data_IF_288250035489
#
_entry.id   IF_288250035489
#
_cell.length_a   1.000
_cell.length_b   1.000
_cell.length_c   1.000
_cell.angle_alpha   90.00
_cell.angle_beta   90.00
_cell.angle_gamma   90.00
#
_symmetry.space_group_name_H-M   'P 1'
#
loop_
_entity.id
_entity.type
_entity.pdbx_description
1 polymer ?
#
# COMPACT_ATOMS: atom_id res chain seq x y z
N UNK A 1 -17.54 8.83 6.93
CA UNK A 1 -16.39 9.12 6.52
C UNK A 1 -15.87 9.04 4.86
N UNK A 2 -15.88 10.31 4.87
CA UNK A 2 -16.10 10.45 3.42
C UNK A 2 -14.90 9.84 2.22
N UNK A 3 -14.69 8.88 1.48
CA UNK A 3 -13.93 8.22 0.73
C UNK A 3 -13.82 9.12 -0.12
N UNK A 4 -12.31 9.81 -0.87
CA UNK A 4 -12.01 10.36 -1.73
C UNK A 4 -12.11 9.62 -3.39
N UNK A 5 -12.92 8.81 -3.11
CA UNK A 5 -12.97 7.99 -4.46
C UNK A 5 -14.36 7.42 -4.13
N UNK A 6 -14.74 8.08 -5.77
CA UNK A 6 -16.29 7.31 -6.17
C UNK A 6 -16.11 6.02 -6.17
N UNK A 7 -17.37 5.17 -6.27
CA UNK A 7 -17.88 3.69 -6.09
C UNK A 7 -17.34 3.25 -7.57
N UNK A 8 -16.82 3.73 -8.76
CA UNK A 8 -16.70 3.54 -9.92
C UNK A 8 -15.05 3.37 -9.85
N UNK A 9 -14.57 4.01 -8.99
CA UNK A 9 -13.26 4.36 -9.05
C UNK A 9 -12.29 3.16 -7.61
N UNK A 10 -13.28 3.46 -6.77
CA UNK A 10 -13.34 1.58 -5.93
C UNK A 10 -13.45 0.65 -6.89
N UNK A 11 -14.22 0.04 -7.32
CA UNK A 11 -14.20 -0.84 -8.51
C UNK A 11 -13.46 -1.09 -9.49
N UNK A 12 -12.78 -0.09 -9.86
CA UNK A 12 -11.64 0.01 -10.92
C UNK A 12 -10.50 -0.13 -9.97
N UNK A 13 -10.16 0.25 -8.87
CA UNK A 13 -8.98 -0.26 -8.23
C UNK A 13 -9.21 -1.27 -7.97
N UNK A 14 -10.23 -2.07 -7.33
CA UNK A 14 -10.25 -3.43 -7.08
C UNK A 14 -10.38 -4.44 -8.06
N UNK A 15 -10.19 -4.24 -9.18
CA UNK A 15 -10.28 -5.17 -10.32
C UNK A 15 -8.88 -5.12 -10.48
N UNK A 16 -8.37 -3.60 -10.49
CA UNK A 16 -6.54 -3.23 -10.83
C UNK A 16 -5.76 -4.83 -9.95
N UNK A 17 -6.14 -4.51 -8.71
CA UNK A 17 -5.54 -5.62 -7.57
C UNK A 17 -5.48 -6.70 -7.85
N UNK A 18 -6.55 -7.54 -7.81
CA UNK A 18 -7.20 -8.81 -8.45
C UNK A 18 -6.14 -8.98 -9.53
N UNK A 19 -6.35 -8.30 -10.47
CA UNK A 19 -5.82 -7.94 -11.93
C UNK A 19 -3.76 -8.78 -11.69
N UNK A 20 -3.92 -7.73 -10.71
CA UNK A 20 -2.00 -7.96 -9.92
C UNK A 20 -1.65 -9.16 -9.24
N UNK A 21 -2.67 -9.43 -8.42
CA UNK A 21 -3.10 -10.83 -7.79
C UNK A 21 -2.75 -12.02 -8.66
N UNK A 22 -3.34 -11.83 -9.83
CA UNK A 22 -3.54 -13.33 -10.72
C UNK A 22 -2.18 -13.49 -11.12
N UNK A 23 -1.44 -12.39 -11.35
CA UNK A 23 0.17 -12.69 -11.86
C UNK A 23 1.37 -12.89 -10.83
N UNK A 24 1.01 -12.85 -9.60
CA UNK A 24 1.54 -13.12 -8.61
C UNK A 24 1.48 -14.09 -7.30
N UNK A 25 1.80 -14.17 -6.57
CA UNK A 25 1.21 -15.29 -5.44
C UNK A 25 1.12 -14.17 -3.84
N UNK A 26 1.56 -12.79 -4.44
CA UNK A 26 1.74 -11.84 -3.21
C UNK A 26 0.59 -10.76 -3.14
N UNK A 27 0.12 -10.63 -1.87
CA UNK A 27 -0.88 -10.20 -1.26
C UNK A 27 -0.61 -8.85 -1.51
N UNK A 28 -2.01 -8.01 -2.17
CA UNK A 28 -1.53 -6.63 -2.79
C UNK A 28 -2.88 -5.46 -1.53
N UNK A 29 -2.78 -4.70 -0.34
CA UNK A 29 -3.85 -4.47 0.17
C UNK A 29 -3.41 -2.73 -0.16
N UNK A 30 -4.54 -2.15 -0.55
CA UNK A 30 -5.03 -0.42 -0.08
C UNK A 30 -5.31 0.35 0.85
N UNK A 31 -4.96 0.66 1.86
CA UNK A 31 -5.06 1.49 3.30
C UNK A 31 -5.62 3.02 2.98
N UNK A 32 -6.89 3.29 3.34
CA UNK A 32 -7.00 4.59 3.06
C UNK A 32 -7.51 5.44 4.51
N UNK A 33 -6.59 6.53 4.69
CA UNK A 33 -6.98 7.22 5.87
C UNK A 33 -7.18 8.57 5.45
N UNK A 34 -7.99 9.32 6.05
CA UNK A 34 -8.03 10.44 6.33
C UNK A 34 -6.99 11.71 6.35
N UNK A 35 -6.13 10.98 7.47
CA UNK A 35 -5.27 12.06 8.13
C UNK A 35 -4.42 11.15 8.60
N UNK A 36 -3.06 11.09 8.21
CA UNK A 36 -2.10 9.95 9.47
C UNK A 36 -1.85 10.94 10.69
N UNK A 37 -2.26 9.85 11.94
CA UNK A 37 -2.05 10.26 13.35
C UNK A 37 -0.81 10.30 13.49
N UNK A 38 -0.19 9.27 12.76
CA UNK A 38 1.94 9.79 13.18
C UNK A 38 2.40 10.60 12.60
N UNK A 39 3.62 11.51 12.89
CA UNK A 39 4.42 12.13 11.72
C UNK A 39 5.03 11.40 10.48
N UNK A 40 5.41 9.88 10.66
CA UNK A 40 5.95 9.53 9.71
C UNK A 40 4.94 8.21 9.77
N UNK A 41 4.68 8.19 8.10
CA UNK A 41 3.45 7.15 7.50
C UNK A 41 4.22 5.83 7.72
N UNK A 42 5.26 5.22 7.62
CA UNK A 42 6.01 4.14 7.45
C UNK A 42 5.61 3.77 8.17
N UNK A 43 6.04 4.07 10.01
CA UNK A 43 5.08 3.62 11.19
C UNK A 43 3.86 3.66 11.24
N UNK A 44 3.15 4.23 10.50
CA UNK A 44 1.69 4.04 10.66
C UNK A 44 1.97 2.80 9.83
N UNK A 45 1.69 2.78 8.30
CA UNK A 45 1.43 1.68 7.94
C UNK A 45 1.86 0.28 8.73
N UNK A 46 3.46 0.21 9.25
CA UNK A 46 3.57 -0.76 9.99
C UNK A 46 2.71 -1.28 11.17
N UNK A 47 2.03 -0.27 11.70
CA UNK A 47 1.30 -0.60 12.42
C UNK A 47 -0.43 -1.34 11.94
N UNK A 48 -0.80 -0.43 10.80
CA UNK A 48 -1.82 -1.03 9.89
C UNK A 48 -1.56 -2.67 9.33
N UNK A 49 -0.02 -2.81 8.96
CA UNK A 49 0.37 -3.87 8.69
C UNK A 49 0.08 -5.06 9.79
N UNK A 50 0.21 -4.75 10.69
CA UNK A 50 0.33 -5.44 12.02
C UNK A 50 -1.33 -5.75 12.24
N UNK A 51 -2.01 -4.55 12.36
CA UNK A 51 -3.57 -4.84 13.19
C UNK A 51 -4.06 -5.47 11.69
N UNK A 52 -3.85 -5.73 10.31
CA UNK A 52 -4.77 -6.33 9.36
C UNK A 52 -4.08 -7.94 9.39
N UNK A 53 -3.24 -8.01 9.59
CA UNK A 53 -2.55 -9.26 9.85
C UNK A 53 -1.69 -10.03 9.03
N UNK A 54 -1.30 -8.77 7.89
CA UNK A 54 -1.09 -9.17 6.49
C UNK A 54 0.43 -9.70 6.79
N UNK A 55 1.10 -9.75 8.08
CA UNK A 55 2.74 -11.02 8.08
C UNK A 55 2.12 -12.30 8.58
N UNK A 56 0.83 -12.78 8.40
CA UNK A 56 0.29 -13.62 8.28
C UNK A 56 -0.14 -15.00 7.05
N UNK A 57 0.78 -14.12 6.17
CA UNK A 57 0.82 -15.29 4.57
C UNK A 57 1.73 -16.00 5.19
N UNK A 58 2.16 -17.19 3.70
CA UNK A 58 2.73 -18.66 3.82
C UNK A 58 4.03 -18.64 3.67
N UNK A 59 4.08 -17.33 2.74
CA UNK A 59 5.26 -16.88 1.91
C UNK A 59 5.76 -15.55 2.24
N UNK A 60 5.27 -14.63 3.59
CA UNK A 60 5.25 -13.27 3.87
C UNK A 60 5.68 -12.40 2.27
N UNK A 61 4.63 -12.62 1.51
CA UNK A 61 4.61 -11.67 0.65
C UNK A 61 3.22 -10.79 0.51
N UNK A 62 3.12 -10.08 1.49
CA UNK A 62 2.25 -9.18 1.51
C UNK A 62 2.64 -7.68 1.47
N UNK A 63 1.84 -7.08 0.27
CA UNK A 63 2.16 -5.36 0.27
C UNK A 63 1.12 -4.67 0.70
N UNK A 64 1.14 -3.79 1.45
CA UNK A 64 0.35 -3.12 1.93
C UNK A 64 1.18 -1.64 1.63
N UNK A 65 -0.15 -0.66 0.64
CA UNK A 65 -0.22 0.40 0.03
C UNK A 65 -0.94 1.45 1.23
N UNK A 66 -0.16 2.58 1.94
CA UNK A 66 -0.88 3.21 3.00
C UNK A 66 -0.96 4.84 2.38
N UNK A 67 -2.21 5.10 2.21
CA UNK A 67 -2.39 6.57 1.73
C UNK A 67 -2.79 7.35 2.95
N UNK A 68 -2.97 8.43 3.24
CA UNK A 68 -3.49 9.48 3.76
C UNK A 68 -3.53 10.96 3.26
N UNK A 69 -4.78 10.64 2.72
CA UNK A 69 -5.54 11.59 1.51
C UNK A 69 -4.68 13.17 1.32
N UNK A 70 -5.63 13.60 3.39
CA UNK A 70 -6.27 14.55 3.67
C UNK A 70 -4.38 15.24 3.99
N UNK A 71 -3.76 14.82 4.64
CA UNK A 71 -2.22 14.67 4.79
C UNK A 71 -1.25 14.86 4.00
N UNK A 72 -1.73 14.51 2.78
CA UNK A 72 -0.47 13.75 1.62
C UNK A 72 0.40 13.13 2.09
N UNK A 73 0.01 12.53 2.52
CA UNK A 73 1.13 11.67 2.75
C UNK A 73 1.10 10.02 2.54
N UNK A 74 2.15 9.11 2.00
CA UNK A 74 1.66 7.85 1.54
C UNK A 74 3.20 6.85 1.46
N UNK A 75 2.90 6.00 1.99
CA UNK A 75 4.03 4.60 2.19
C UNK A 75 3.83 3.63 1.82
N UNK A 76 4.53 3.27 1.34
CA UNK A 76 4.47 1.32 0.75
C UNK A 76 5.41 0.68 1.53
N UNK A 77 4.96 -0.24 2.08
CA UNK A 77 5.57 -1.59 3.34
C UNK A 77 5.00 -2.87 2.24
N UNK A 78 6.62 -3.79 2.24
CA UNK A 78 6.35 -5.03 1.68
C UNK A 78 6.72 -5.96 3.10
N UNK A 79 6.13 -7.43 3.41
CA UNK A 79 6.53 -8.59 3.98
C UNK A 79 8.03 -8.84 3.88
N UNK A 80 8.57 -9.12 4.83
CA UNK A 80 9.91 -9.98 4.98
C UNK A 80 10.85 -10.81 3.67
N UNK A 81 9.25 -11.44 3.29
CA UNK A 81 9.78 -12.27 1.68
C UNK A 81 10.02 -11.64 0.32
N UNK A 82 9.19 -10.46 0.44
CA UNK A 82 9.28 -9.59 -0.59
C UNK A 82 10.47 -8.76 -0.23
N UNK A 83 10.73 -8.25 1.03
CA UNK A 83 11.80 -7.70 1.62
C UNK A 83 13.33 -8.49 1.24
N UNK A 84 13.42 -9.56 1.24
CA UNK A 84 14.59 -10.38 1.26
C UNK A 84 15.02 -10.85 -0.19
N UNK A 85 14.05 -10.80 -0.92
CA UNK A 85 14.51 -10.77 -2.75
C UNK A 85 14.49 -9.32 -3.46
N UNK A 86 13.63 -7.95 -2.99
CA UNK A 86 13.95 -6.53 -3.90
C UNK A 86 15.40 -6.00 -3.27
N UNK A 87 16.09 -5.62 -4.41
CA UNK A 87 16.65 -4.07 -3.87
C UNK A 87 16.47 -3.07 -2.76
N UNK A 88 17.27 -2.82 -2.45
CA UNK A 88 17.00 -1.72 -1.30
C UNK A 88 15.95 -0.55 -2.07
N UNK A 89 16.47 -0.16 -3.06
CA UNK A 89 15.79 0.90 -3.61
C UNK A 89 14.36 0.68 -4.10
N UNK A 90 13.63 -0.60 -3.66
CA UNK A 90 12.57 -0.98 -4.73
C UNK A 90 11.31 -0.09 -4.26
N UNK A 91 11.21 -0.11 -3.33
CA UNK A 91 10.24 0.55 -2.26
C UNK A 91 10.53 2.08 -2.95
N UNK A 92 11.29 2.86 -2.54
CA UNK A 92 11.70 4.22 -3.17
C UNK A 92 11.32 4.41 -4.63
N UNK A 93 11.54 3.37 -5.50
CA UNK A 93 11.33 3.36 -6.94
C UNK A 93 9.77 3.39 -7.12
N UNK A 94 8.96 2.47 -6.54
CA UNK A 94 7.46 2.27 -6.63
C UNK A 94 6.74 3.99 -5.43
N UNK A 95 7.39 3.82 -4.57
CA UNK A 95 6.45 5.23 -4.13
C UNK A 95 7.40 6.86 -4.94
N UNK A 96 8.09 6.65 -5.80
CA UNK A 96 8.56 7.98 -6.69
C UNK A 96 7.56 7.64 -7.63
N UNK A 97 7.20 6.37 -8.49
CA UNK A 97 6.49 6.58 -9.38
C UNK A 97 4.86 6.55 -8.91
N UNK A 98 4.80 6.37 -8.33
CA UNK A 98 2.84 6.78 -7.08
C UNK A 98 2.80 8.22 -6.98
N UNK A 99 3.45 8.99 -6.44
CA UNK A 99 3.85 10.04 -6.24
C UNK A 99 3.99 11.20 -7.45
N UNK A 100 4.74 10.59 -8.37
CA UNK A 100 4.14 11.14 -9.76
C UNK A 100 3.08 11.13 -10.38
N UNK A 101 2.26 10.39 -10.47
CA UNK A 101 0.99 9.92 -10.90
C UNK A 101 0.55 11.11 -9.97
N UNK A 102 0.19 11.30 -8.71
CA UNK A 102 -0.23 12.20 -7.69
C UNK A 102 0.12 13.77 -7.82
N UNK A 103 1.16 13.89 -8.64
CA UNK A 103 1.61 15.45 -8.96
C UNK A 103 0.97 15.92 -10.48
N UNK A 104 0.29 14.90 -11.17
CA UNK A 104 -0.49 14.78 -12.39
C UNK A 104 -1.87 15.66 -12.31
#
# INVERSE_FOLDING_TARGET
MTSPLTPAQEEALVAAIKQAELRTSGEIRLHVETKCPTPEPLDRAAQVFAELKMHHTQLRNGVLFYLAWQSRQFAVIGDAGINSVVPDEFWEAVKETVIEHFRQ
#
